data_IF_670313320309
#
_entry.id   IF_670313320309
#
_cell.length_a   1.000
_cell.length_b   1.000
_cell.length_c   1.000
_cell.angle_alpha   90.00
_cell.angle_beta   90.00
_cell.angle_gamma   90.00
#
_symmetry.space_group_name_H-M   'P 1'
#
loop_
_entity.id
_entity.type
_entity.pdbx_description
1 polymer ?
#
# COMPACT_ATOMS: atom_id res chain seq x y z
N UNK A 1 8.81 -4.54 -4.17
CA UNK A 1 7.58 -4.10 -3.49
C UNK A 1 6.66 -3.18 -3.10
N UNK A 2 6.82 -1.96 -4.22
CA UNK A 2 6.38 -0.99 -4.59
C UNK A 2 4.64 -1.19 -5.03
N UNK A 3 4.77 -2.52 -5.66
CA UNK A 3 3.44 -2.74 -6.17
C UNK A 3 2.03 -3.72 -5.52
N UNK A 4 2.60 -4.18 -4.20
CA UNK A 4 1.94 -4.46 -3.17
C UNK A 4 1.29 -3.53 -2.61
N UNK A 5 1.83 -2.19 -2.59
CA UNK A 5 1.66 -0.70 -1.47
C UNK A 5 0.37 -0.63 -2.61
N UNK A 6 0.80 -0.37 -4.02
CA UNK A 6 -0.52 -0.24 -5.32
C UNK A 6 -1.66 -1.09 -4.93
N UNK A 7 -1.65 -1.61 -4.42
CA UNK A 7 -2.94 -2.96 -4.38
C UNK A 7 -3.87 -2.60 -2.62
N UNK A 8 -2.87 -2.37 -1.67
CA UNK A 8 -3.65 -2.30 -0.94
C UNK A 8 -4.40 -0.96 -0.51
N UNK A 9 -5.80 -1.04 0.21
CA UNK A 9 -6.61 -0.51 -0.26
C UNK A 9 -6.15 1.45 1.10
N UNK A 10 -4.98 0.51 2.12
CA UNK A 10 -4.51 1.67 2.72
C UNK A 10 -2.94 0.91 3.29
N UNK A 11 -2.16 1.86 3.29
CA UNK A 11 -0.75 1.48 3.79
C UNK A 11 -0.66 2.08 5.40
N UNK A 12 0.61 1.61 5.94
CA UNK A 12 0.54 1.50 7.43
C UNK A 12 1.69 2.25 7.20
N UNK A 13 2.50 2.76 7.67
CA UNK A 13 3.91 2.35 8.18
C UNK A 13 3.99 2.45 9.79
N UNK A 14 4.95 1.37 10.04
CA UNK A 14 5.47 1.32 11.81
C UNK A 14 6.73 1.61 12.10
N UNK A 15 6.65 2.21 13.03
CA UNK A 15 8.34 2.47 13.74
C UNK A 15 8.04 2.35 14.92
N UNK A 16 8.56 1.52 15.71
CA UNK A 16 9.00 1.21 17.15
C UNK A 16 7.68 0.43 18.16
N UNK A 17 7.03 -0.75 17.06
CA UNK A 17 5.86 -0.92 17.44
C UNK A 17 4.16 -0.09 17.10
N UNK A 18 4.80 1.12 16.88
CA UNK A 18 3.37 1.98 16.71
C UNK A 18 3.07 2.70 15.01
N UNK A 19 1.75 2.86 15.07
CA UNK A 19 2.00 3.46 13.43
C UNK A 19 2.25 4.93 13.44
N UNK A 20 2.97 5.53 12.42
CA UNK A 20 3.40 6.92 12.51
C UNK A 20 2.94 7.28 11.24
N UNK A 21 2.38 6.88 10.30
CA UNK A 21 1.32 7.48 9.40
C UNK A 21 0.78 6.43 8.60
N UNK A 22 -0.19 6.82 8.43
CA UNK A 22 -0.87 6.42 7.22
C UNK A 22 -1.74 7.51 6.20
N UNK A 23 -1.70 6.05 4.82
CA UNK A 23 -2.26 6.41 3.55
C UNK A 23 -3.38 5.88 3.49
N UNK A 24 -4.64 6.27 2.72
CA UNK A 24 -5.24 6.18 2.10
C UNK A 24 -4.56 6.05 0.44
N UNK A 25 -4.90 4.41 0.25
CA UNK A 25 -4.38 4.61 -1.34
C UNK A 25 -4.99 4.83 -2.46
N UNK A 26 -5.07 6.21 -2.89
CA UNK A 26 -5.95 6.46 -3.65
C UNK A 26 -6.33 6.16 -5.15
N UNK A 27 -5.71 5.11 -5.46
CA UNK A 27 -5.79 4.26 -6.81
C UNK A 27 -5.64 2.54 -7.00
N UNK A 28 -6.55 2.25 -6.31
CA UNK A 28 -6.63 0.70 -6.87
C UNK A 28 -6.17 0.30 -7.99
N UNK A 29 -5.14 -0.28 -8.53
CA UNK A 29 -5.22 -0.88 -9.26
C UNK A 29 -5.61 -2.39 -9.41
N UNK A 30 -6.03 -2.80 -10.13
CA UNK A 30 -6.59 -4.16 -10.34
C UNK A 30 -5.53 -5.51 -10.37
N UNK A 31 -5.43 -5.91 -9.97
CA UNK A 31 -4.24 -7.45 -9.93
C UNK A 31 -3.82 -7.62 -11.24
N UNK A 32 -5.32 -7.58 -12.63
CA UNK A 32 -4.73 -8.14 -13.67
C UNK A 32 -3.76 -6.82 -14.52
N UNK A 33 -3.75 -5.47 -13.83
CA UNK A 33 -2.40 -4.71 -14.05
C UNK A 33 -1.09 -4.27 -13.78
N UNK A 34 -0.32 -5.62 -13.11
CA UNK A 34 0.42 -6.06 -12.62
C UNK A 34 1.02 -6.91 -13.62
N UNK A 35 2.39 -6.13 -14.18
CA UNK A 35 4.05 -6.93 -15.08
C UNK A 35 4.76 -7.80 -13.98
N UNK A 36 5.06 -8.76 -13.70
CA UNK A 36 6.41 -9.37 -12.74
C UNK A 36 7.48 -8.67 -13.61
#
# INVERSE_FOLDING_TARGET
NADIARMAERILWMQDGQITREEENATRIAAEALSW
#
